data_IF_845418795633
#
_entry.id   IF_845418795633
#
_cell.length_a   1.000
_cell.length_b   1.000
_cell.length_c   1.000
_cell.angle_alpha   90.00
_cell.angle_beta   90.00
_cell.angle_gamma   90.00
#
_symmetry.space_group_name_H-M   'P 1'
#
loop_
_entity.id
_entity.type
_entity.pdbx_description
1 polymer ?
#
# COMPACT_ATOMS: atom_id res chain seq x y z
N UNK A 1 5.48 16.64 1.75
CA UNK A 1 4.78 15.28 3.25
C UNK A 1 3.71 16.86 3.65
N UNK A 2 3.53 17.94 4.02
CA UNK A 2 2.45 18.48 4.47
C UNK A 2 0.95 18.40 3.76
N UNK A 3 1.46 19.08 1.81
CA UNK A 3 0.46 19.32 1.26
C UNK A 3 -0.53 17.98 1.31
N UNK A 4 0.48 16.94 1.71
CA UNK A 4 0.27 15.66 1.22
C UNK A 4 -0.94 15.13 2.63
N UNK A 5 -0.50 15.29 4.31
CA UNK A 5 -0.96 15.28 5.09
C UNK A 5 -2.38 16.01 5.18
N UNK A 6 -2.15 17.70 4.42
CA UNK A 6 -3.64 18.45 4.57
C UNK A 6 -5.03 17.38 3.60
N UNK A 7 -4.21 17.73 2.36
CA UNK A 7 -4.99 16.68 1.80
C UNK A 7 -5.75 15.55 1.76
N UNK A 8 -4.95 14.54 2.85
CA UNK A 8 -5.60 13.50 3.49
C UNK A 8 -6.53 13.75 4.49
N UNK A 9 -6.17 14.41 5.45
CA UNK A 9 -7.14 14.77 6.31
C UNK A 9 -8.27 15.58 6.10
N UNK A 10 -8.17 16.36 4.69
CA UNK A 10 -9.54 16.57 4.37
C UNK A 10 -10.46 15.62 3.47
N UNK A 11 -9.84 14.24 3.09
CA UNK A 11 -10.61 13.09 2.14
C UNK A 11 -10.95 11.89 3.15
N UNK A 12 -10.20 11.52 4.18
CA UNK A 12 -9.84 10.36 5.12
C UNK A 12 -10.36 10.35 6.39
N UNK A 13 -10.45 11.78 6.70
CA UNK A 13 -10.61 11.88 7.96
C UNK A 13 -9.69 12.40 9.00
N UNK A 14 -9.56 11.90 10.10
CA UNK A 14 -8.36 12.58 11.33
C UNK A 14 -7.20 12.16 11.03
N UNK A 15 -5.95 13.10 10.77
CA UNK A 15 -5.00 12.34 10.49
C UNK A 15 -4.05 12.91 11.76
N UNK A 16 -3.19 12.06 12.32
CA UNK A 16 -2.53 12.36 13.32
C UNK A 16 -1.04 12.44 12.97
N UNK A 17 -0.57 14.08 13.11
CA UNK A 17 0.95 14.43 12.58
C UNK A 17 1.37 15.22 13.50
N UNK A 18 2.68 14.78 13.36
CA UNK A 18 3.52 15.35 14.98
C UNK A 18 3.97 17.07 14.81
N UNK A 19 4.00 16.96 13.28
CA UNK A 19 3.98 18.38 13.34
C UNK A 19 2.81 19.39 13.70
N UNK A 20 1.55 18.69 13.39
CA UNK A 20 0.34 19.53 14.21
C UNK A 20 -0.33 19.77 15.69
N UNK A 21 0.58 18.58 16.47
CA UNK A 21 0.13 18.26 18.07
C UNK A 21 1.28 18.00 18.63
N UNK A 22 2.36 17.93 18.24
CA UNK A 22 3.98 18.38 19.33
C UNK A 22 3.88 19.75 19.46
N UNK A 23 4.20 20.17 20.50
CA UNK A 23 4.49 21.75 21.19
C UNK A 23 5.87 21.51 21.96
N UNK A 24 6.54 22.41 21.81
CA UNK A 24 8.42 22.35 22.23
C UNK A 24 8.40 21.98 23.67
N UNK A 25 9.32 21.10 24.10
CA UNK A 25 9.19 20.31 25.37
C UNK A 25 8.56 19.05 25.43
N UNK A 26 7.26 18.70 24.19
CA UNK A 26 6.70 17.23 24.35
C UNK A 26 7.84 16.20 23.77
N UNK A 27 7.78 14.87 24.21
CA UNK A 27 7.93 13.60 24.05
C UNK A 27 7.68 13.37 22.50
N UNK A 28 8.54 12.98 21.69
CA UNK A 28 7.82 13.04 20.26
C UNK A 28 7.84 11.20 20.28
N UNK A 29 9.23 10.61 21.09
CA UNK A 29 8.69 9.05 21.01
C UNK A 29 7.68 8.62 21.36
N UNK A 30 6.89 8.57 22.49
CA UNK A 30 6.16 8.55 23.01
C UNK A 30 5.10 9.30 22.37
N UNK A 31 4.56 10.23 21.88
CA UNK A 31 3.74 10.54 20.97
C UNK A 31 3.68 9.75 19.66
N UNK A 32 4.37 9.13 19.22
CA UNK A 32 4.48 8.15 17.80
C UNK A 32 4.16 7.51 18.36
N UNK A 33 4.50 6.75 19.44
CA UNK A 33 3.91 5.39 20.08
C UNK A 33 2.57 5.01 20.68
N UNK A 34 2.39 6.12 20.93
CA UNK A 34 0.83 6.03 21.29
C UNK A 34 -0.18 6.18 20.17
N UNK A 35 0.29 7.55 19.24
CA UNK A 35 -0.50 7.67 17.59
C UNK A 35 -0.54 6.21 16.81
N UNK A 36 0.76 5.43 16.69
CA UNK A 36 0.82 4.25 16.50
C UNK A 36 0.32 3.16 16.86
N UNK A 37 -0.26 3.37 18.64
CA UNK A 37 -0.52 2.58 19.19
C UNK A 37 -2.76 2.70 18.65
N UNK A 38 -2.94 3.79 18.88
CA UNK A 38 -4.33 4.14 18.76
C UNK A 38 -5.02 4.02 17.34
N UNK A 39 -4.68 4.67 16.33
CA UNK A 39 -4.19 4.64 15.27
C UNK A 39 -4.79 3.05 14.72
N UNK A 40 -6.40 3.41 13.27
CA UNK A 40 -6.34 2.06 12.97
C UNK A 40 -5.89 1.53 11.33
N UNK A 41 -5.16 2.59 10.97
CA UNK A 41 -4.35 3.06 9.93
C UNK A 41 -3.14 3.53 10.31
N UNK A 42 -1.80 3.29 9.98
CA UNK A 42 -0.26 4.11 10.14
C UNK A 42 0.01 3.82 8.61
N UNK A 43 -0.05 5.31 7.86
CA UNK A 43 0.66 5.40 6.59
C UNK A 43 2.30 5.69 6.81
N UNK A 44 2.81 4.50 6.32
CA UNK A 44 4.61 4.52 6.87
C UNK A 44 5.12 5.62 5.26
N UNK A 45 5.53 6.42 5.10
CA UNK A 45 6.07 7.11 4.02
C UNK A 45 7.58 6.77 3.53
N UNK A 46 7.60 6.15 2.15
CA UNK A 46 8.53 5.22 1.53
C UNK A 46 9.27 6.18 1.00
N UNK A 47 10.62 6.02 1.26
CA UNK A 47 11.21 7.20 0.35
C UNK A 47 13.19 6.48 0.62
N UNK A 48 13.92 6.35 -0.21
CA UNK A 48 15.55 5.71 -0.17
C UNK A 48 16.37 5.70 1.46
N UNK A 49 15.99 7.38 1.26
CA UNK A 49 16.38 7.79 2.50
C UNK A 49 16.04 7.32 4.21
N UNK A 50 14.88 7.03 3.68
CA UNK A 50 13.67 6.48 4.96
C UNK A 50 14.43 5.08 5.16
N UNK A 51 14.22 4.30 4.32
CA UNK A 51 14.39 2.62 3.90
C UNK A 51 15.52 2.54 4.49
N UNK A 52 16.27 3.59 4.18
CA UNK A 52 18.42 3.15 4.26
C UNK A 52 18.62 3.67 6.19
N UNK A 53 17.90 4.34 6.62
CA UNK A 53 17.55 4.45 7.80
C UNK A 53 17.16 3.82 9.05
N UNK A 54 16.07 3.20 8.24
CA UNK A 54 15.16 2.28 8.93
C UNK A 54 16.10 0.93 9.69
N UNK A 55 16.59 0.36 8.60
CA UNK A 55 17.24 -0.79 8.26
C UNK A 55 19.00 -0.80 8.66
N UNK A 56 19.30 0.57 8.57
CA UNK A 56 20.43 0.81 9.23
C UNK A 56 20.08 1.02 11.23
N UNK A 57 18.88 1.26 11.37
CA UNK A 57 18.20 1.86 12.79
C UNK A 57 19.24 3.14 12.91
N UNK A 58 19.09 3.74 12.28
CA UNK A 58 20.23 5.26 12.12
C UNK A 58 18.95 6.51 12.57
N UNK A 59 19.30 7.09 13.46
CA UNK A 59 18.62 8.34 14.19
C UNK A 59 17.32 7.89 14.68
N UNK A 60 16.09 8.79 14.60
CA UNK A 60 15.40 9.05 15.15
C UNK A 60 14.42 7.74 14.42
N UNK A 61 14.67 7.73 13.22
CA UNK A 61 14.12 6.62 11.99
C UNK A 61 14.16 4.96 12.74
N UNK A 62 15.42 4.75 13.39
CA UNK A 62 15.71 3.25 13.96
C UNK A 62 14.19 3.51 15.19
N UNK A 63 13.96 4.24 16.10
CA UNK A 63 13.21 4.21 16.98
C UNK A 63 11.74 3.86 16.26
N UNK A 64 10.99 4.51 15.24
CA UNK A 64 10.26 4.50 14.67
C UNK A 64 10.00 2.79 14.21
N UNK A 65 10.79 2.73 13.41
CA UNK A 65 10.89 1.31 13.11
C UNK A 65 10.62 0.00 14.19
N UNK A 66 11.46 0.34 15.08
CA UNK A 66 11.47 -0.76 16.42
C UNK A 66 10.00 -0.88 17.02
N UNK A 67 9.27 0.28 16.85
CA UNK A 67 7.68 0.92 17.59
C UNK A 67 6.96 -0.17 16.48
N UNK A 68 7.08 0.24 15.35
CA UNK A 68 6.04 -0.56 14.18
C UNK A 68 6.86 -2.02 14.12
N UNK A 69 7.80 -2.53 13.91
CA UNK A 69 8.18 -4.09 13.94
C UNK A 69 7.63 -4.56 15.10
N UNK A 70 7.67 -4.23 16.24
CA UNK A 70 6.86 -4.75 17.56
C UNK A 70 5.64 -4.49 17.31
N UNK A 71 4.89 -3.77 17.00
CA UNK A 71 3.45 -3.98 17.01
C UNK A 71 2.96 -5.48 15.50
N UNK A 72 4.08 -5.33 14.70
CA UNK A 72 3.72 -6.18 13.42
C UNK A 72 4.23 -7.63 13.92
N UNK A 73 5.05 -7.98 15.01
CA UNK A 73 5.10 -9.13 15.51
C UNK A 73 4.24 -9.57 16.70
N UNK A 74 3.14 -8.67 17.11
CA UNK A 74 2.32 -8.98 18.08
C UNK A 74 1.53 -9.73 16.83
N UNK A 75 0.64 -8.90 16.08
CA UNK A 75 -0.26 -9.18 15.18
C UNK A 75 0.20 -8.97 14.13
N UNK A 76 0.90 -10.44 13.41
CA UNK A 76 1.49 -10.97 12.24
C UNK A 76 0.84 -10.70 10.94
N UNK A 77 -1.03 -10.48 10.77
CA UNK A 77 -2.03 -10.24 9.96
C UNK A 77 -2.22 -9.51 9.46
N UNK A 78 -1.59 -8.10 10.81
CA UNK A 78 -2.33 -6.82 11.05
C UNK A 78 -2.08 -6.06 9.16
N UNK A 79 -3.03 -5.15 9.12
CA UNK A 79 -3.36 -4.80 8.20
C UNK A 79 -3.01 -3.27 8.17
N UNK A 80 -2.77 -3.12 9.38
CA UNK A 80 -2.62 -1.26 9.54
C UNK A 80 -1.67 -0.53 8.79
N UNK A 81 -0.53 -1.60 9.07
CA UNK A 81 0.68 0.05 8.52
C UNK A 81 0.52 -0.44 6.82
N UNK A 82 0.76 0.73 6.00
CA UNK A 82 0.12 1.11 4.63
C UNK A 82 1.68 1.87 4.22
N UNK A 83 2.09 1.28 3.34
CA UNK A 83 3.63 1.61 2.96
C UNK A 83 2.91 2.59 1.57
N UNK A 84 3.87 3.59 1.54
CA UNK A 84 3.25 4.18 0.40
C UNK A 84 4.78 5.16 0.39
N UNK A 85 4.50 4.67 -0.91
CA UNK A 85 6.19 5.32 -1.62
C UNK A 85 6.00 6.43 -2.04
N UNK A 86 6.72 7.39 -2.29
CA UNK A 86 7.22 9.19 -2.56
C UNK A 86 8.33 9.28 -3.16
N UNK A 87 9.32 8.39 -2.86
CA UNK A 87 10.26 8.76 -4.11
C UNK A 87 11.13 7.49 -3.85
N UNK A 88 12.05 6.85 -5.20
CA UNK A 88 12.96 5.61 -5.35
C UNK A 88 12.10 4.73 -6.41
N UNK A 89 12.26 3.16 -6.26
CA UNK A 89 11.66 2.31 -6.18
C UNK A 89 11.06 1.18 -4.44
N UNK A 90 10.43 0.64 -4.84
CA UNK A 90 9.53 -0.78 -4.00
C UNK A 90 10.91 -1.53 -3.28
N UNK A 91 12.07 -1.46 -4.32
CA UNK A 91 13.05 -2.46 -3.49
C UNK A 91 14.35 -1.29 -2.78
N UNK A 92 14.05 -0.28 -2.54
CA UNK A 92 15.50 0.52 -2.69
C UNK A 92 14.83 1.48 -1.58
N UNK A 93 13.68 2.14 -1.44
CA UNK A 93 12.72 3.05 -0.73
C UNK A 93 11.38 2.02 0.51
N UNK A 94 11.58 1.29 0.26
CA UNK A 94 10.29 -0.11 1.59
C UNK A 94 11.73 -0.52 2.58
N UNK A 95 11.20 -0.29 3.39
CA UNK A 95 12.54 -1.23 4.86
C UNK A 95 12.23 -2.27 4.64
N UNK A 96 13.07 -3.18 5.19
CA UNK A 96 13.09 -5.13 5.10
C UNK A 96 11.46 -5.52 5.92
N UNK A 97 11.37 -4.55 7.37
CA UNK A 97 10.41 -5.27 7.48
C UNK A 97 8.96 -4.97 6.60
N UNK A 98 8.55 -4.13 5.90
CA UNK A 98 7.85 -3.50 4.98
C UNK A 98 8.04 -4.18 3.78
N UNK A 99 8.34 -5.00 3.31
CA UNK A 99 8.62 -6.19 1.84
C UNK A 99 7.64 -6.83 1.31
N UNK A 100 6.68 -7.52 2.87
CA UNK A 100 5.85 -8.61 2.42
C UNK A 100 4.41 -7.61 2.60
N UNK A 101 4.52 -6.20 2.54
CA UNK A 101 3.39 -5.76 2.01
C UNK A 101 3.23 -5.16 0.71
N UNK A 102 1.88 -4.70 0.26
CA UNK A 102 1.77 -4.27 -0.81
C UNK A 102 1.96 -2.79 -0.78
N UNK A 103 2.33 -2.01 -1.47
CA UNK A 103 2.52 -0.80 -1.17
C UNK A 103 1.80 0.15 -2.51
N UNK A 104 1.31 1.48 -2.02
CA UNK A 104 1.05 2.47 -2.71
C UNK A 104 1.90 2.86 -3.16
N UNK A 105 1.98 3.19 -4.63
CA UNK A 105 2.25 4.12 -5.55
C UNK A 105 2.09 5.49 -5.62
N UNK A 106 3.18 6.50 -4.76
CA UNK A 106 2.70 8.07 -5.05
C UNK A 106 3.84 8.61 -5.36
N UNK A 107 5.34 8.23 -6.26
CA UNK A 107 5.88 8.70 -6.45
C UNK A 107 6.19 9.69 -7.50
N UNK A 108 4.98 10.25 -8.32
CA UNK A 108 4.37 10.89 -9.17
C UNK A 108 4.10 12.02 -9.03
N UNK A 109 4.66 13.09 -9.80
CA UNK A 109 4.48 14.38 -9.76
C UNK A 109 3.76 15.46 -10.88
N UNK A 110 2.29 15.39 -11.38
CA UNK A 110 1.76 15.43 -9.77
C UNK A 110 1.37 14.16 -9.51
N UNK A 111 0.70 13.73 -8.27
CA UNK A 111 0.54 12.01 -7.56
C UNK A 111 -0.54 11.71 -8.52
N UNK A 112 -0.24 10.07 -8.72
CA UNK A 112 -1.14 9.36 -9.62
C UNK A 112 -2.97 9.50 -8.67
N UNK A 113 -3.87 10.01 -8.98
CA UNK A 113 -5.08 9.76 -8.52
C UNK A 113 -5.95 8.74 -8.60
N UNK A 114 -5.62 7.48 -9.25
CA UNK A 114 -6.17 5.92 -9.32
C UNK A 114 -5.20 5.50 -8.07
N UNK A 115 -4.14 5.80 -8.04
CA UNK A 115 -3.20 5.13 -6.74
C UNK A 115 -3.79 5.54 -5.30
N UNK A 116 -3.80 7.04 -5.51
CA UNK A 116 -4.57 7.95 -4.60
C UNK A 116 -5.70 7.29 -3.81
N UNK A 117 -6.95 7.38 -4.91
CA UNK A 117 -7.93 6.78 -4.69
C UNK A 117 -8.25 5.17 -4.13
N UNK A 118 -6.92 4.36 -4.67
CA UNK A 118 -7.03 3.39 -3.87
C UNK A 118 -6.48 3.05 -2.42
N UNK A 119 -5.53 4.37 -2.14
CA UNK A 119 -5.35 4.82 -0.88
C UNK A 119 -6.63 5.14 0.21
N UNK A 120 -6.96 5.84 -0.15
CA UNK A 120 -8.66 6.47 0.29
C UNK A 120 -9.45 5.31 0.44
N UNK A 121 -9.85 4.20 -0.42
CA UNK A 121 -10.53 3.46 -0.52
C UNK A 121 -10.36 2.29 0.85
N UNK A 122 -8.86 2.45 1.27
CA UNK A 122 -8.56 1.35 2.50
C UNK A 122 -8.66 2.17 3.60
N UNK A 123 -8.73 3.37 3.90
CA UNK A 123 -8.59 3.96 4.71
C UNK A 123 -9.92 4.69 4.81
N UNK A 124 -11.15 3.81 4.09
CA UNK A 124 -12.33 4.47 4.34
C UNK A 124 -13.00 2.89 4.70
N UNK A 125 -12.21 1.63 4.05
CA UNK A 125 -12.95 0.13 5.08
C UNK A 125 -13.35 -0.34 3.66
N UNK A 126 -13.64 0.92 2.19
CA UNK A 126 -14.53 0.39 1.11
C UNK A 126 -13.35 0.15 -0.66
N UNK A 127 -13.09 -1.09 -0.09
CA UNK A 127 -11.71 -1.79 -0.85
C UNK A 127 -12.57 -1.79 -2.59
N UNK A 128 -11.48 -1.58 -3.37
CA UNK A 128 -11.99 -2.29 -4.54
C UNK A 128 -12.83 -4.28 -4.72
N UNK A 129 -13.98 -4.40 -4.78
CA UNK A 129 -14.15 -5.17 -4.99
C UNK A 129 -14.49 -6.16 -6.55
N UNK A 130 -13.65 -7.90 -6.39
CA UNK A 130 -13.66 -8.29 -7.86
C UNK A 130 -15.10 -7.79 -8.65
N UNK A 131 -15.02 -7.93 -9.78
CA UNK A 131 -16.37 -8.46 -10.63
C UNK A 131 -17.02 -9.32 -10.19
N UNK A 132 -18.36 -9.78 -10.35
CA UNK A 132 -18.99 -11.06 -10.03
C UNK A 132 -18.61 -12.03 -11.13
N UNK A 133 -18.45 -13.16 -10.75
CA UNK A 133 -17.83 -14.77 -11.10
C UNK A 133 -18.96 -14.48 -12.61
N UNK A 134 -18.07 -14.74 -13.91
CA UNK A 134 -18.29 -15.09 -15.13
C UNK A 134 -19.07 -16.59 -15.33
N UNK A 135 -19.94 -16.80 -15.94
CA UNK A 135 -20.83 -18.05 -16.32
C UNK A 135 -19.42 -18.65 -17.03
N UNK A 136 -19.86 -20.58 -16.54
CA UNK A 136 -18.90 -21.29 -16.77
C UNK A 136 -18.74 -21.33 -18.69
N UNK A 137 -17.60 -21.15 -18.81
CA UNK A 137 -17.18 -20.94 -20.30
C UNK A 137 -18.06 -22.81 -20.95
N UNK A 138 -18.53 -22.60 -22.27
CA UNK A 138 -18.58 -23.73 -22.84
C UNK A 138 -17.41 -24.40 -23.93
N UNK A 139 -16.73 -24.89 -22.99
CA UNK A 139 -15.78 -25.63 -24.04
C UNK A 139 -16.07 -26.43 -24.95
N UNK A 140 -17.52 -27.26 -24.85
CA UNK A 140 -17.53 -28.28 -25.63
C UNK A 140 -17.96 -27.80 -27.47
N UNK A 141 -18.82 -26.58 -27.23
CA UNK A 141 -18.83 -25.78 -28.51
C UNK A 141 -17.53 -25.59 -29.18
N UNK A 142 -16.76 -25.03 -28.23
CA UNK A 142 -15.12 -24.27 -28.76
C UNK A 142 -14.38 -25.57 -29.90
N UNK A 143 -14.71 -26.70 -29.16
CA UNK A 143 -13.64 -27.95 -29.50
C UNK A 143 -14.54 -28.49 -30.91
N UNK A 144 -15.81 -28.29 -31.05
CA UNK A 144 -16.00 -28.53 -31.85
C UNK A 144 -15.99 -27.42 -33.57
N UNK A 145 -15.54 -25.98 -32.99
CA UNK A 145 -15.20 -25.35 -33.69
C UNK A 145 -13.79 -25.77 -34.54
N UNK A 146 -13.00 -26.22 -33.45
CA UNK A 146 -11.53 -26.11 -34.01
C UNK A 146 -11.57 -27.92 -35.32
N UNK A 147 -12.53 -28.77 -35.02
CA UNK A 147 -12.13 -29.86 -35.36
C UNK A 147 -12.84 -29.50 -36.72
N UNK A 148 -13.88 -28.79 -37.18
CA UNK A 148 -14.65 -27.93 -37.97
C UNK A 148 -13.53 -27.39 -39.13
N UNK A 149 -12.80 -26.62 -38.76
CA UNK A 149 -11.99 -26.21 -39.66
C UNK A 149 -10.59 -26.91 -39.90
N UNK A 150 -10.12 -28.02 -39.37
CA UNK A 150 -8.94 -28.67 -39.65
C UNK A 150 -9.32 -29.94 -41.10
N UNK A 151 -10.66 -29.89 -41.45
CA UNK A 151 -11.42 -30.57 -42.25
C UNK A 151 -11.42 -30.42 -43.29
N UNK A 152 -10.88 -29.71 -44.71
CA UNK A 152 -11.24 -29.51 -45.86
C UNK A 152 -10.13 -30.50 -46.84
N UNK A 153 -10.54 -31.55 -46.73
CA UNK A 153 -9.85 -32.52 -47.92
C UNK A 153 -10.28 -32.07 -49.38
N UNK A 154 -8.91 -31.85 -49.96
CA UNK A 154 -9.69 -31.85 -51.44
C UNK A 154 -10.30 -32.45 -52.02
N UNK A 155 -11.04 -31.97 -52.78
CA UNK A 155 -11.93 -33.35 -53.78
C UNK A 155 -10.97 -33.18 -55.00
N UNK A 156 -10.74 -34.31 -55.17
CA UNK A 156 -10.32 -34.97 -56.58
C UNK A 156 -11.15 -34.99 -57.73
N UNK A 157 -11.02 -34.58 -58.73
CA UNK A 157 -11.81 -34.79 -60.37
C UNK A 157 -11.08 -35.86 -60.58
#
# INVERSE_FOLDING_TARGET
>A
MLKFAVRLQGESGETILDTWYLKPGQDKTHFMEQAIATSDFVIVICTDKYAKRADNREGGVGYESTVITGQMAEDILTNKFLPVLRSGTYKTATPIYLKSRMDVNLTDDPIREDEYDSLLRVLHGEPIEPPPLGSKPDFQRRQNRKLKSSCKRPERL
#
